data_IF_266732095977
#
_entry.id   IF_266732095977
#
_cell.length_a   1.000
_cell.length_b   1.000
_cell.length_c   1.000
_cell.angle_alpha   90.00
_cell.angle_beta   90.00
_cell.angle_gamma   90.00
#
_symmetry.space_group_name_H-M   'P 1'
#
loop_
_entity.id
_entity.type
_entity.pdbx_description
1 polymer ?
#
# COMPACT_ATOMS: atom_id res chain seq x y z
N UNK A 1 -2.17 -15.05 -4.50
CA UNK A 1 -1.75 -13.70 -5.46
C UNK A 1 0.14 -13.90 -5.32
N UNK A 2 0.83 -13.71 -6.35
CA UNK A 2 2.00 -14.38 -6.54
C UNK A 2 2.98 -12.62 -7.29
N UNK A 3 3.94 -12.81 -6.92
CA UNK A 3 4.97 -11.81 -7.14
C UNK A 3 4.99 -11.85 -8.97
N UNK A 4 5.07 -10.64 -9.84
CA UNK A 4 4.52 -10.38 -11.40
C UNK A 4 3.31 -10.39 -11.62
N UNK A 5 2.63 -10.59 -10.82
CA UNK A 5 0.67 -10.32 -10.56
C UNK A 5 0.78 -8.65 -11.28
N UNK A 6 0.15 -8.41 -12.31
CA UNK A 6 -0.34 -7.00 -12.50
C UNK A 6 -1.93 -6.58 -11.82
N UNK A 7 -1.78 -5.44 -11.43
CA UNK A 7 -3.30 -5.06 -11.46
C UNK A 7 -3.15 -3.72 -12.00
N UNK A 8 -4.53 -3.23 -12.12
CA UNK A 8 -4.98 -1.68 -12.16
C UNK A 8 -5.55 -0.99 -11.35
N UNK A 9 -5.02 0.06 -10.69
CA UNK A 9 -5.71 0.82 -9.80
C UNK A 9 -6.48 1.67 -10.57
N UNK A 10 -7.74 1.99 -10.70
CA UNK A 10 -8.49 3.42 -11.21
C UNK A 10 -8.87 4.47 -9.67
N UNK A 11 -8.19 5.59 -9.88
CA UNK A 11 -8.57 6.28 -8.34
C UNK A 11 -9.73 7.04 -8.73
N UNK A 12 -10.39 7.20 -7.85
CA UNK A 12 -11.11 8.45 -7.66
C UNK A 12 -11.25 9.66 -8.56
N UNK A 13 -10.31 10.38 -8.25
CA UNK A 13 -9.34 11.46 -9.40
C UNK A 13 -8.11 10.85 -10.04
N UNK A 14 -8.12 10.74 -10.77
CA UNK A 14 -6.55 10.76 -12.47
C UNK A 14 -6.69 9.34 -13.16
N UNK A 15 -5.92 9.26 -13.77
CA UNK A 15 -5.85 8.31 -14.95
C UNK A 15 -5.50 6.89 -14.03
N UNK A 16 -5.85 5.42 -14.99
CA UNK A 16 -5.82 4.58 -14.85
C UNK A 16 -4.70 4.17 -14.46
N UNK A 17 -4.05 3.52 -13.14
CA UNK A 17 -2.55 3.51 -12.99
C UNK A 17 -2.17 1.81 -12.62
N UNK A 18 -1.34 1.16 -14.14
CA UNK A 18 -1.35 -0.11 -13.36
C UNK A 18 0.41 -0.33 -12.81
N UNK A 19 -0.55 -1.84 -11.94
CA UNK A 19 1.03 -1.77 -10.65
C UNK A 19 0.92 -3.12 -11.10
N UNK A 20 2.17 -3.70 -10.40
CA UNK A 20 2.90 -5.33 -10.42
C UNK A 20 3.07 -4.98 -9.04
N UNK A 21 2.49 -6.35 -8.44
CA UNK A 21 2.59 -7.22 -7.25
C UNK A 21 4.58 -7.53 -7.32
N UNK A 22 5.13 -7.09 -6.83
CA UNK A 22 7.08 -7.19 -6.91
C UNK A 22 7.78 -7.98 -5.63
N UNK A 23 7.16 -8.00 -4.38
CA UNK A 23 7.11 -9.06 -3.53
C UNK A 23 5.42 -9.74 -2.83
N UNK A 24 5.44 -10.93 -2.88
CA UNK A 24 3.98 -11.79 -2.04
C UNK A 24 4.51 -12.34 -1.23
N UNK A 25 4.56 -12.09 0.36
CA UNK A 25 4.47 -13.17 1.29
C UNK A 25 3.11 -13.37 1.38
N UNK A 26 2.82 -14.77 1.60
CA UNK A 26 0.80 -15.21 2.20
C UNK A 26 1.33 -14.73 3.70
N UNK A 27 0.39 -14.55 4.24
CA UNK A 27 -0.17 -14.11 5.91
C UNK A 27 0.90 -12.94 6.08
N UNK A 28 1.99 -12.33 5.86
CA UNK A 28 2.78 -11.01 6.23
C UNK A 28 3.00 -10.22 4.93
N UNK A 29 3.02 -9.79 3.80
CA UNK A 29 2.86 -8.67 3.51
C UNK A 29 2.79 -9.39 2.03
N UNK A 30 2.89 -8.08 1.34
CA UNK A 30 2.91 -7.67 -0.40
C UNK A 30 3.71 -6.39 -0.49
N UNK A 31 4.47 -6.34 -1.46
CA UNK A 31 4.75 -4.95 -2.47
C UNK A 31 4.21 -4.82 -3.64
N UNK A 32 3.95 -3.48 -4.12
CA UNK A 32 3.27 -3.28 -5.38
C UNK A 32 3.74 -2.03 -5.57
N UNK A 33 4.02 -1.90 -6.78
CA UNK A 33 4.60 -1.05 -7.85
C UNK A 33 3.55 -0.19 -8.85
N UNK A 34 3.83 1.41 -9.07
CA UNK A 34 3.27 1.75 -10.35
C UNK A 34 4.12 2.39 -10.40
N UNK A 35 4.38 2.72 -12.12
CA UNK A 35 4.83 3.66 -12.53
C UNK A 35 4.40 5.12 -13.01
N UNK A 36 5.50 5.58 -12.80
CA UNK A 36 4.87 7.72 -13.03
C UNK A 36 6.04 8.44 -14.13
N UNK A 37 5.25 8.58 -15.04
CA UNK A 37 6.56 9.38 -16.09
C UNK A 37 7.65 10.00 -14.87
N UNK A 38 8.85 9.49 -15.17
CA UNK A 38 10.18 10.20 -14.30
C UNK A 38 10.52 9.53 -13.43
N UNK A 39 9.51 8.76 -12.21
CA UNK A 39 9.22 8.58 -11.13
C UNK A 39 8.75 7.07 -10.93
N UNK A 40 8.91 6.28 -9.83
CA UNK A 40 8.33 4.99 -9.67
C UNK A 40 7.89 5.67 -7.92
N UNK A 41 6.43 4.77 -7.59
CA UNK A 41 5.79 4.67 -6.62
C UNK A 41 5.93 3.08 -6.07
N UNK A 42 6.43 3.03 -4.97
CA UNK A 42 6.17 1.84 -4.30
C UNK A 42 5.45 1.66 -2.95
N UNK A 43 4.63 0.84 -3.19
CA UNK A 43 3.99 0.70 -1.74
C UNK A 43 4.35 -0.46 -1.17
N UNK A 44 4.31 -0.97 -0.05
CA UNK A 44 5.15 -1.75 1.05
C UNK A 44 4.03 -1.97 1.96
N UNK A 45 3.74 -3.26 2.23
CA UNK A 45 2.58 -3.61 3.34
C UNK A 45 3.06 -4.64 4.08
N UNK A 46 3.08 -4.43 5.48
CA UNK A 46 3.49 -5.58 6.41
C UNK A 46 2.51 -5.53 7.25
N UNK A 47 2.88 -6.92 8.00
CA UNK A 47 2.02 -7.90 8.95
C UNK A 47 3.28 -8.24 10.11
N UNK A 48 3.63 -7.80 11.35
CA UNK A 48 4.23 -8.18 12.31
C UNK A 48 3.89 -8.15 13.13
N UNK A 49 3.87 -9.93 13.80
CA UNK A 49 3.65 -10.19 15.19
C UNK A 49 3.58 -9.45 16.50
N UNK A 50 3.61 -9.50 17.29
CA UNK A 50 3.33 -8.27 18.35
C UNK A 50 3.12 -9.01 19.95
N UNK A 51 3.54 -9.00 21.20
CA UNK A 51 2.50 -9.72 22.17
C UNK A 51 1.16 -8.86 22.65
N UNK A 52 0.59 -8.28 21.92
CA UNK A 52 -0.58 -7.57 22.01
C UNK A 52 -1.92 -7.70 20.94
N UNK A 53 -0.92 -8.26 20.09
CA UNK A 53 -2.12 -8.73 18.27
C UNK A 53 -0.91 -8.31 17.63
N UNK A 54 -1.25 -7.71 16.20
CA UNK A 54 -0.32 -7.71 15.09
C UNK A 54 -0.20 -5.66 14.61
N UNK A 55 1.06 -5.96 14.22
CA UNK A 55 1.28 -4.34 13.67
C UNK A 55 1.18 -4.63 12.00
N UNK A 56 0.57 -3.36 12.04
CA UNK A 56 0.25 -3.41 10.47
C UNK A 56 1.14 -2.36 10.08
N UNK A 57 2.29 -2.19 8.83
CA UNK A 57 2.95 -0.83 9.11
C UNK A 57 2.33 -1.00 7.02
N UNK A 58 2.05 0.26 6.79
CA UNK A 58 1.86 0.61 5.22
C UNK A 58 3.11 1.73 4.90
N UNK A 59 4.12 1.56 3.97
CA UNK A 59 5.19 2.34 3.58
C UNK A 59 4.94 2.74 1.91
N UNK A 60 5.14 4.19 1.81
CA UNK A 60 5.10 4.47 0.60
C UNK A 60 6.11 5.08 0.15
N UNK A 61 6.68 4.68 -0.62
CA UNK A 61 8.45 5.19 -1.16
C UNK A 61 8.03 5.74 -2.95
N UNK A 62 8.03 7.38 -2.90
CA UNK A 62 8.28 7.74 -4.05
C UNK A 62 9.69 8.28 -4.74
N UNK A 63 10.26 7.32 -5.52
CA UNK A 63 11.56 7.47 -6.00
C UNK A 63 11.65 7.98 -7.40
N UNK A 64 13.21 8.53 -8.13
CA UNK A 64 13.41 9.18 -9.18
C UNK A 64 13.33 10.81 -9.27
N UNK A 65 13.49 11.21 -10.60
CA UNK A 65 13.78 12.85 -10.94
C UNK A 65 12.70 13.54 -10.59
N UNK A 66 11.60 13.14 -10.94
CA UNK A 66 9.98 13.79 -10.16
C UNK A 66 9.52 13.49 -9.02
N UNK A 67 10.23 12.95 -8.31
CA UNK A 67 9.73 12.15 -7.12
C UNK A 67 9.40 13.43 -5.63
N UNK A 68 9.74 14.61 -5.96
CA UNK A 68 9.15 16.10 -5.29
C UNK A 68 8.06 16.52 -5.77
N UNK A 69 7.84 16.32 -7.31
CA UNK A 69 6.69 17.30 -7.65
C UNK A 69 5.66 15.96 -7.27
N UNK A 70 6.01 14.74 -7.14
CA UNK A 70 4.92 13.40 -7.51
C UNK A 70 4.82 13.67 -5.48
N UNK A 71 5.63 13.90 -5.16
CA UNK A 71 5.36 13.64 -3.38
C UNK A 71 4.53 15.09 -2.53
N UNK A 72 4.27 16.38 -3.77
CA UNK A 72 3.57 16.89 -3.05
C UNK A 72 2.36 17.00 -3.64
N UNK A 73 2.06 16.30 -4.88
CA UNK A 73 0.64 16.09 -5.47
C UNK A 73 0.09 15.04 -5.03
N UNK A 74 0.88 14.14 -4.70
CA UNK A 74 0.13 12.32 -4.72
C UNK A 74 0.22 12.23 -3.08
N UNK A 75 1.69 12.95 -2.75
CA UNK A 75 2.13 12.04 -1.19
C UNK A 75 1.28 13.18 0.00
N UNK A 76 1.22 13.99 -0.61
CA UNK A 76 -0.28 14.82 0.37
C UNK A 76 -1.23 13.83 0.79
N UNK A 77 -2.07 13.70 -0.38
CA UNK A 77 -3.41 12.85 -0.22
C UNK A 77 -2.87 11.92 0.77
N UNK A 78 -2.18 11.45 0.24
CA UNK A 78 -1.59 9.61 0.67
C UNK A 78 -1.45 10.10 2.41
N UNK A 79 -0.81 10.83 2.58
CA UNK A 79 0.00 10.88 4.19
C UNK A 79 -1.55 11.88 5.13
N UNK A 80 -2.44 12.00 4.22
CA UNK A 80 -4.14 12.77 5.02
C UNK A 80 -4.74 11.16 4.89
N UNK A 81 -5.02 10.36 3.92
CA UNK A 81 -5.48 9.61 3.73
C UNK A 81 -5.10 8.22 4.68
N UNK A 82 -4.13 8.08 4.31
CA UNK A 82 -3.68 6.39 4.88
C UNK A 82 -4.04 6.33 6.77
N UNK A 83 -3.33 7.36 7.42
CA UNK A 83 -3.91 7.32 8.90
C UNK A 83 -4.91 6.46 9.27
N UNK A 84 -6.18 7.49 8.61
CA UNK A 84 -7.71 7.09 8.49
C UNK A 84 -7.97 5.54 8.09
N UNK A 85 -7.19 5.58 6.71
CA UNK A 85 -7.23 4.24 6.21
C UNK A 85 -6.82 2.99 6.89
N UNK A 86 -5.96 3.06 8.03
CA UNK A 86 -5.09 2.24 8.61
C UNK A 86 -6.09 2.19 10.13
N UNK A 87 -6.59 2.85 10.53
CA UNK A 87 -7.24 3.29 11.72
C UNK A 87 -8.67 2.44 11.40
N UNK A 88 -9.29 2.65 10.20
CA UNK A 88 -10.47 1.74 9.93
C UNK A 88 -10.07 0.36 9.71
N UNK A 89 -9.23 -0.16 8.72
CA UNK A 89 -8.69 -1.55 8.94
C UNK A 89 -8.54 -2.19 10.17
N UNK A 90 -7.62 -1.77 11.00
CA UNK A 90 -7.54 -2.30 12.65
C UNK A 90 -8.93 -2.33 13.64
N UNK A 91 -9.65 -1.12 13.25
CA UNK A 91 -11.16 -1.55 13.84
C UNK A 91 -12.13 -2.75 13.24
N UNK A 92 -11.50 -2.51 11.75
CA UNK A 92 -12.52 -4.27 11.13
C UNK A 92 -12.16 -5.41 11.47
N UNK A 93 -10.65 -5.70 11.49
CA UNK A 93 -10.10 -6.50 11.83
C UNK A 93 -10.15 -7.06 13.18
N UNK A 94 -10.42 -6.10 14.10
CA UNK A 94 -10.50 -6.30 15.94
C UNK A 94 -11.84 -6.96 16.24
N UNK A 95 -12.76 -6.09 14.64
CA UNK A 95 -14.20 -6.74 15.32
C UNK A 95 -14.50 -8.07 14.62
N UNK A 96 -13.82 -8.61 13.69
CA UNK A 96 -14.13 -9.65 12.89
C UNK A 96 -13.42 -11.01 13.15
N UNK A 97 -13.77 -11.90 13.70
CA UNK A 97 -13.11 -12.93 14.42
C UNK A 97 -12.38 -13.72 13.26
N UNK A 98 -11.38 -13.81 13.88
CA UNK A 98 -10.25 -14.89 12.40
C UNK A 98 -11.06 -16.09 12.48
N UNK A 99 -11.07 -15.78 10.83
CA UNK A 99 -11.43 -17.20 10.00
C UNK A 99 -10.38 -18.27 10.35
N UNK A 100 -10.63 -18.55 11.19
CA UNK A 100 -9.99 -20.54 11.35
C UNK A 100 -9.87 -21.41 10.08
N UNK A 101 -8.70 -21.20 9.37
CA UNK A 101 -8.78 -21.49 8.55
C UNK A 101 -7.13 -22.57 8.39
#
# INVERSE_FOLDING_TARGET
>A
MAAGTCGTLKPGQGPQDPFTFTAVVPGVGFTDVSRLPLARMTFSHRIDPTPAGSRFTHKVVISGPLSRLFARVIGRNVAAGLPVSMQKLARLAETTPAAIG
#
